data_IF_007064651632
#
_entry.id   IF_007064651632
#
_cell.length_a   1.000
_cell.length_b   1.000
_cell.length_c   1.000
_cell.angle_alpha   90.00
_cell.angle_beta   90.00
_cell.angle_gamma   90.00
#
_symmetry.space_group_name_H-M   'P 1'
#
loop_
_entity.id
_entity.type
_entity.pdbx_description
1 polymer ?
#
# COMPACT_ATOMS: atom_id res chain seq x y z
N UNK A 1 2.44 32.76 24.48
CA UNK A 1 1.18 31.78 24.19
C UNK A 1 1.80 30.81 25.23
N UNK A 2 0.95 30.58 26.38
CA UNK A 2 1.73 29.38 27.27
C UNK A 2 0.50 28.21 26.86
N UNK A 3 1.89 27.17 27.01
CA UNK A 3 1.92 26.00 26.31
C UNK A 3 1.60 25.65 25.30
N UNK A 4 2.51 25.57 23.83
CA UNK A 4 2.24 24.74 22.54
C UNK A 4 1.92 24.24 22.84
N UNK A 5 0.61 23.28 21.94
CA UNK A 5 -0.11 21.98 22.04
C UNK A 5 0.94 21.10 21.90
N UNK A 6 1.63 20.97 21.04
CA UNK A 6 2.32 19.76 20.56
C UNK A 6 3.20 19.45 21.46
N UNK A 7 3.94 20.23 22.82
CA UNK A 7 4.47 19.81 24.01
C UNK A 7 3.64 18.53 24.86
N UNK A 8 2.28 18.44 24.58
CA UNK A 8 1.86 17.42 25.56
C UNK A 8 1.21 16.49 24.58
N UNK A 9 1.86 16.59 23.12
CA UNK A 9 1.59 15.17 22.31
C UNK A 9 2.82 14.07 22.76
N UNK A 10 2.33 12.79 23.18
CA UNK A 10 3.54 11.82 23.26
C UNK A 10 3.68 11.03 22.24
N UNK A 11 2.45 10.65 20.86
CA UNK A 11 2.79 10.11 19.60
C UNK A 11 1.97 10.82 19.00
N UNK A 12 2.69 10.39 16.97
CA UNK A 12 2.04 11.16 16.45
C UNK A 12 1.82 9.37 15.35
N UNK A 13 0.36 9.43 14.98
CA UNK A 13 0.24 8.76 13.69
C UNK A 13 -0.04 9.40 12.61
N UNK A 14 0.13 8.27 11.44
CA UNK A 14 0.52 8.85 9.91
C UNK A 14 -0.37 7.67 9.30
N UNK A 15 -1.05 7.96 8.25
CA UNK A 15 -1.91 7.35 7.55
C UNK A 15 -0.34 6.73 6.47
N UNK A 16 -0.36 5.82 5.66
CA UNK A 16 0.78 5.16 5.29
C UNK A 16 0.64 5.84 3.58
N UNK A 17 -0.24 4.80 3.07
CA UNK A 17 -0.50 4.96 1.23
C UNK A 17 -1.00 5.89 0.96
N UNK A 18 -0.40 7.14 0.00
CA UNK A 18 -1.29 8.37 -0.22
C UNK A 18 -0.86 9.28 0.99
N UNK A 19 -0.30 9.26 1.64
CA UNK A 19 0.15 10.64 2.68
C UNK A 19 1.77 10.27 2.99
N UNK A 20 2.27 9.31 3.59
CA UNK A 20 4.04 8.93 3.27
C UNK A 20 4.30 7.96 2.00
N UNK A 21 3.78 7.03 1.02
CA UNK A 21 3.99 6.21 0.67
C UNK A 21 3.25 6.62 -0.74
N UNK A 22 4.46 6.57 -1.45
CA UNK A 22 3.61 7.15 -3.25
C UNK A 22 3.28 5.59 -4.10
N UNK A 23 2.19 5.54 -3.81
CA UNK A 23 1.84 4.22 -4.26
C UNK A 23 1.39 4.39 -5.97
N UNK A 24 1.01 5.28 -6.22
CA UNK A 24 1.21 5.43 -8.05
C UNK A 24 2.73 5.32 -8.44
N UNK A 25 3.84 4.96 -7.73
CA UNK A 25 4.56 4.30 -8.12
C UNK A 25 4.52 2.84 -9.21
N UNK A 26 3.64 2.32 -8.28
CA UNK A 26 3.13 0.86 -8.50
C UNK A 26 2.40 0.85 -10.18
N UNK A 27 1.45 1.93 -10.49
CA UNK A 27 0.61 2.09 -11.38
C UNK A 27 1.27 2.42 -12.87
N UNK A 28 2.34 2.63 -12.96
CA UNK A 28 3.81 2.81 -14.05
C UNK A 28 4.29 1.22 -14.22
N UNK A 29 4.61 0.75 -13.18
CA UNK A 29 5.03 -0.50 -13.24
C UNK A 29 4.16 -1.64 -14.02
N UNK A 30 3.27 -1.30 -13.61
CA UNK A 30 1.96 -2.10 -13.61
C UNK A 30 1.18 -2.01 -15.01
N UNK A 31 1.33 -0.74 -15.87
CA UNK A 31 1.02 -0.27 -17.06
C UNK A 31 1.99 -1.02 -17.74
N UNK A 32 2.81 -1.26 -17.87
CA UNK A 32 4.45 -1.85 -18.57
C UNK A 32 4.74 -2.57 -18.45
N UNK A 33 3.84 -3.34 -17.39
CA UNK A 33 3.60 -4.81 -17.60
C UNK A 33 3.09 -5.52 -17.95
N UNK A 34 1.31 -4.90 -18.15
CA UNK A 34 -0.14 -4.89 -18.69
C UNK A 34 -0.50 -3.57 -19.29
N UNK A 35 0.27 -3.30 -20.47
CA UNK A 35 -0.22 -2.40 -21.07
C UNK A 35 -1.88 -2.17 -21.42
N UNK A 36 -2.05 -1.19 -21.12
CA UNK A 36 -3.92 -0.93 -21.16
C UNK A 36 -4.72 -1.11 -19.80
N UNK A 37 -4.29 -2.01 -18.80
CA UNK A 37 -4.55 -2.10 -17.30
C UNK A 37 -4.27 -2.16 -16.59
N UNK A 38 -2.87 -1.60 -16.31
CA UNK A 38 -2.57 -0.91 -15.63
C UNK A 38 -3.04 -0.25 -14.72
N UNK A 39 -3.64 0.95 -14.84
CA UNK A 39 -4.89 1.39 -13.62
C UNK A 39 -6.21 0.20 -13.09
N UNK A 40 -6.76 -0.53 -14.11
CA UNK A 40 -7.79 -1.34 -13.86
C UNK A 40 -6.90 -2.31 -12.46
N UNK A 41 -5.78 -3.25 -13.07
CA UNK A 41 -5.33 -4.06 -12.03
C UNK A 41 -5.34 -3.07 -10.78
N UNK A 42 -4.45 -1.63 -10.37
CA UNK A 42 -4.45 -0.60 -9.29
C UNK A 42 -5.65 -1.02 -8.27
N UNK A 43 -6.55 -0.51 -9.37
CA UNK A 43 -8.07 -0.08 -8.65
C UNK A 43 -8.57 -1.22 -7.96
N UNK A 44 -8.51 -2.56 -8.71
CA UNK A 44 -9.03 -3.57 -8.16
C UNK A 44 -8.25 -4.17 -7.11
N UNK A 45 -7.16 -3.91 -7.10
CA UNK A 45 -5.96 -4.51 -6.48
C UNK A 45 -6.10 -3.80 -5.11
N UNK A 46 -6.12 -2.24 -4.62
CA UNK A 46 -6.96 -1.60 -3.61
C UNK A 46 -7.83 -1.73 -2.75
N UNK A 47 -8.85 -2.12 -4.23
CA UNK A 47 -10.17 -2.06 -3.01
C UNK A 47 -10.14 -3.39 -2.25
N UNK A 48 -9.52 -4.06 -3.36
CA UNK A 48 -9.31 -5.86 -2.78
C UNK A 48 -8.86 -5.83 -1.49
N UNK A 49 -7.66 -5.07 -1.60
CA UNK A 49 -6.79 -5.47 -0.09
C UNK A 49 -7.56 -5.00 0.84
N UNK A 50 -8.42 -3.93 0.80
CA UNK A 50 -8.95 -2.77 1.90
C UNK A 50 -9.59 -3.82 2.14
N UNK A 51 -10.67 -4.61 1.26
CA UNK A 51 -12.13 -5.35 1.59
C UNK A 51 -11.74 -6.43 2.28
N UNK A 52 -10.32 -7.21 1.86
CA UNK A 52 -9.48 -8.46 2.63
C UNK A 52 -9.47 -7.76 4.20
N UNK A 53 -8.64 -6.95 4.48
CA UNK A 53 -7.96 -6.77 5.63
C UNK A 53 -9.19 -6.39 6.53
N UNK A 54 -9.99 -5.95 5.91
CA UNK A 54 -11.60 -5.55 7.14
C UNK A 54 -12.42 -6.73 7.28
N UNK A 55 -12.50 -7.36 6.41
CA UNK A 55 -13.42 -9.24 6.32
C UNK A 55 -12.31 -9.84 7.24
N UNK A 56 -11.35 -10.11 7.45
CA UNK A 56 -10.18 -11.09 7.85
C UNK A 56 -10.38 -9.94 9.45
N UNK A 57 -9.92 -9.13 9.68
CA UNK A 57 -10.32 -8.78 10.98
C UNK A 57 -12.05 -8.49 11.65
N UNK A 58 -12.82 -8.43 11.06
CA UNK A 58 -14.23 -8.69 11.74
C UNK A 58 -14.34 -9.86 11.75
N UNK A 59 -13.97 -11.34 11.05
CA UNK A 59 -14.20 -12.15 10.97
C UNK A 59 -13.37 -12.94 11.75
N UNK A 60 -12.46 -12.32 12.81
CA UNK A 60 -11.09 -12.98 13.36
C UNK A 60 -10.41 -13.99 12.85
N UNK A 61 -10.51 -14.11 11.45
CA UNK A 61 -9.57 -14.47 11.05
C UNK A 61 -8.19 -13.87 10.29
N UNK A 62 -7.54 -13.41 11.30
CA UNK A 62 -6.16 -12.74 10.90
C UNK A 62 -5.33 -13.14 9.95
N UNK A 63 -4.80 -12.67 9.23
CA UNK A 63 -4.15 -12.51 8.16
C UNK A 63 -2.65 -11.41 8.04
N UNK A 64 -1.29 -11.78 8.04
CA UNK A 64 -0.25 -10.61 7.63
C UNK A 64 -1.29 -9.73 6.28
N UNK A 65 -1.12 -8.34 7.06
CA UNK A 65 -0.85 -7.84 5.21
C UNK A 65 -0.15 -8.08 4.31
N UNK A 66 0.94 -8.60 4.28
CA UNK A 66 1.61 -8.62 3.29
C UNK A 66 0.74 -10.11 2.52
N UNK A 67 0.38 -10.98 3.12
CA UNK A 67 -0.34 -12.02 2.85
C UNK A 67 -1.63 -11.77 2.15
N UNK A 68 -2.22 -10.74 2.64
CA UNK A 68 -3.72 -10.41 2.18
C UNK A 68 -3.41 -9.28 0.55
N UNK A 69 -2.75 -8.73 0.97
CA UNK A 69 -1.75 -7.94 0.01
C UNK A 69 -1.53 -8.87 -1.33
N UNK A 70 -0.90 -10.30 -1.32
CA UNK A 70 -0.79 -10.88 -2.28
C UNK A 70 -2.20 -11.73 -2.71
N UNK A 71 -3.27 -12.22 -1.83
CA UNK A 71 -4.39 -12.65 -1.86
C UNK A 71 -4.86 -11.62 -3.05
N UNK A 72 -4.95 -10.26 -3.01
CA UNK A 72 -5.85 -9.82 -3.43
C UNK A 72 -5.23 -9.47 -4.62
N UNK A 73 -4.23 -9.12 -4.93
CA UNK A 73 -3.30 -9.78 -6.67
C UNK A 73 -3.55 -10.17 -7.09
N UNK A 74 -3.54 -11.32 -6.53
CA UNK A 74 -3.89 -12.54 -7.60
C UNK A 74 -5.43 -12.96 -8.13
N UNK A 75 -6.42 -12.10 -6.97
CA UNK A 75 -8.04 -12.03 -7.33
C UNK A 75 -8.00 -11.07 -8.29
N UNK A 76 -7.33 -9.88 -8.21
CA UNK A 76 -7.26 -8.67 -8.96
C UNK A 76 -7.23 -8.68 -10.62
N UNK A 77 -5.98 -9.52 -10.35
CA UNK A 77 -5.67 -10.16 -12.06
C UNK A 77 -6.64 -11.61 -12.45
N UNK A 78 -6.95 -12.17 -11.39
CA UNK A 78 -8.33 -13.02 -12.38
C UNK A 78 -9.63 -12.59 -12.42
N UNK A 79 -9.93 -11.62 -12.01
CA UNK A 79 -11.09 -11.06 -12.47
C UNK A 79 -10.85 -10.51 -13.33
N UNK A 80 -9.75 -9.70 -13.97
CA UNK A 80 -9.62 -8.82 -14.86
C UNK A 80 -8.97 -9.95 -16.05
N UNK A 81 -9.23 -11.53 -15.97
CA UNK A 81 -8.76 -12.50 -17.05
C UNK A 81 -7.60 -12.60 -17.10
N UNK A 82 -6.26 -12.00 -16.70
CA UNK A 82 -5.10 -12.10 -16.68
C UNK A 82 -4.17 -13.16 -15.88
N UNK A 83 -4.07 -14.02 -16.44
CA UNK A 83 -3.03 -15.16 -16.28
C UNK A 83 -1.49 -14.70 -15.99
N UNK A 84 -0.88 -15.39 -15.15
CA UNK A 84 0.16 -14.31 -14.51
C UNK A 84 0.76 -15.67 -14.03
N UNK A 85 2.18 -15.87 -13.93
CA UNK A 85 2.52 -17.19 -13.45
C UNK A 85 3.07 -16.91 -12.08
N UNK A 86 3.50 -17.20 -10.99
CA UNK A 86 3.92 -16.89 -9.19
C UNK A 86 5.67 -16.44 -9.71
N UNK A 87 6.40 -16.22 -10.29
CA UNK A 87 7.49 -15.34 -10.91
C UNK A 87 7.00 -13.95 -11.07
N UNK A 88 6.02 -13.81 -11.88
CA UNK A 88 5.34 -12.57 -12.21
C UNK A 88 4.50 -12.05 -10.96
N UNK A 89 3.68 -12.90 -10.24
CA UNK A 89 3.16 -12.19 -8.94
C UNK A 89 4.27 -12.20 -7.90
N UNK A 90 5.31 -12.94 -7.96
CA UNK A 90 6.34 -12.34 -7.11
C UNK A 90 7.10 -10.60 -7.26
N UNK A 91 7.48 -10.57 -8.63
CA UNK A 91 8.33 -9.35 -9.17
C UNK A 91 7.19 -8.36 -8.71
N UNK A 92 5.77 -8.26 -9.18
CA UNK A 92 4.92 -7.18 -8.70
C UNK A 92 4.98 -7.16 -7.25
N UNK A 93 4.60 -8.17 -6.56
CA UNK A 93 5.03 -7.95 -4.80
C UNK A 93 6.36 -7.53 -4.39
N UNK A 94 7.31 -7.43 -4.89
CA UNK A 94 8.94 -7.03 -4.94
C UNK A 94 8.71 -5.25 -5.08
N UNK A 95 8.35 -4.56 -6.12
CA UNK A 95 8.19 -3.27 -6.85
C UNK A 95 7.02 -2.87 -5.83
N UNK A 96 5.68 -3.83 -5.13
CA UNK A 96 4.93 -2.48 -3.94
C UNK A 96 5.69 -3.04 -2.48
N UNK A 97 6.45 -3.54 -2.27
CA UNK A 97 7.77 -3.43 -1.38
C UNK A 97 8.50 -2.47 -1.19
N UNK A 98 8.63 -1.92 -2.99
CA UNK A 98 10.12 -1.12 -3.04
C UNK A 98 9.11 0.67 -3.35
N UNK A 99 7.89 0.38 -3.11
CA UNK A 99 7.13 2.01 -3.43
C UNK A 99 7.79 3.35 -2.66
N UNK A 100 7.66 4.19 -3.86
CA UNK A 100 8.53 4.88 -3.39
C UNK A 100 7.88 6.41 -2.35
N UNK A 101 8.58 6.86 -1.91
CA UNK A 101 7.84 7.46 -0.99
C UNK A 101 7.71 8.78 -1.15
N UNK A 102 6.99 9.43 -0.54
CA UNK A 102 6.85 10.94 -0.78
C UNK A 102 8.16 12.24 -0.98
N UNK A 103 8.59 12.99 -1.47
CA UNK A 103 9.50 14.19 -1.35
C UNK A 103 10.05 14.49 0.09
N UNK A 104 8.94 14.89 0.43
CA UNK A 104 8.97 15.54 1.70
C UNK A 104 8.40 14.76 3.12
N UNK A 105 8.59 13.06 3.03
CA UNK A 105 8.25 12.16 3.96
C UNK A 105 9.59 11.61 4.78
N UNK A 106 10.54 11.57 4.46
CA UNK A 106 11.79 11.43 5.08
C UNK A 106 12.36 12.81 5.62
N UNK A 107 12.26 14.30 5.07
CA UNK A 107 12.74 15.49 5.75
C UNK A 107 11.46 15.30 7.46
N UNK A 108 10.62 15.36 6.68
CA UNK A 108 9.37 15.54 8.13
C UNK A 108 9.92 14.40 9.12
N UNK A 109 9.94 13.30 8.71
CA UNK A 109 10.21 11.82 9.88
C UNK A 109 11.14 12.83 10.75
N UNK A 110 12.25 13.12 9.81
CA UNK A 110 13.82 13.20 10.67
C UNK A 110 13.42 14.46 11.20
N UNK A 111 12.65 14.90 11.24
CA UNK A 111 12.52 16.32 12.05
C UNK A 111 11.50 16.42 13.16
N UNK A 112 10.60 15.47 12.94
CA UNK A 112 9.81 15.86 14.46
C UNK A 112 10.41 14.75 15.36
N UNK A 113 9.97 15.60 16.68
CA UNK A 113 10.81 15.77 17.91
C UNK A 113 10.73 14.53 18.25
N UNK A 114 11.47 13.53 18.62
CA UNK A 114 11.61 11.79 19.11
C UNK A 114 11.49 12.54 20.79
N UNK A 115 10.82 11.18 21.59
CA UNK A 115 10.83 11.52 22.88
C UNK A 115 11.81 10.85 23.12
#
# INVERSE_FOLDING_TARGET
MAGHPLSKICAICFDAFGTLIDISSIDAFLEERFPGNGSAISLAWRTKQIDYSRLRSLGSRYKPFGEITEDALRASLASLNLDVDRGSIGEIMDQYMKCRVYPDTLEVLENLPMP
#
